data_IF_189794060509
#
_entry.id   IF_189794060509
#
_cell.length_a   1.000
_cell.length_b   1.000
_cell.length_c   1.000
_cell.angle_alpha   90.00
_cell.angle_beta   90.00
_cell.angle_gamma   90.00
#
_symmetry.space_group_name_H-M   'P 1'
#
loop_
_entity.id
_entity.type
_entity.pdbx_description
1 polymer ?
#
# COMPACT_ATOMS: atom_id res chain seq x y z
N UNK A 1 5.03 -5.21 5.53
CA UNK A 1 4.35 -4.35 6.90
C UNK A 1 4.14 -5.26 7.82
N UNK A 2 4.22 -4.81 9.07
CA UNK A 2 3.37 -5.32 10.19
C UNK A 2 2.23 -6.39 10.61
N UNK A 3 1.44 -7.60 10.44
CA UNK A 3 0.09 -8.05 10.26
C UNK A 3 0.13 -7.81 8.64
N UNK A 4 0.83 -8.10 7.91
CA UNK A 4 0.55 -8.38 7.02
C UNK A 4 1.28 -9.69 5.76
N UNK A 5 0.83 -10.19 5.14
CA UNK A 5 1.51 -11.22 4.20
C UNK A 5 0.77 -10.71 2.56
N UNK A 6 2.22 -11.74 2.08
CA UNK A 6 2.11 -11.44 0.43
C UNK A 6 2.04 -13.06 -0.08
N UNK A 7 1.01 -13.03 -1.35
CA UNK A 7 1.31 -13.84 -1.89
C UNK A 7 1.21 -13.19 -3.59
N UNK A 8 1.83 -13.88 -4.62
CA UNK A 8 2.10 -14.09 -5.53
C UNK A 8 1.00 -14.58 -6.90
N UNK A 9 1.28 -14.68 -7.92
CA UNK A 9 0.61 -14.82 -9.08
C UNK A 9 1.13 -14.32 -10.31
N UNK A 10 2.07 -14.87 -11.23
CA UNK A 10 2.68 -14.06 -12.49
C UNK A 10 3.27 -12.76 -11.82
N UNK A 11 2.61 -11.56 -12.26
CA UNK A 11 2.75 -10.22 -12.19
C UNK A 11 2.09 -9.56 -11.37
N UNK A 12 1.23 -10.41 -10.47
CA UNK A 12 -0.01 -9.99 -9.48
C UNK A 12 0.74 -10.32 -8.12
N UNK A 13 0.96 -9.26 -7.59
CA UNK A 13 0.96 -9.25 -6.10
C UNK A 13 0.39 -9.23 -5.41
N UNK A 14 -0.12 -9.91 -4.24
CA UNK A 14 -1.71 -9.76 -3.29
C UNK A 14 -0.80 -9.70 -1.81
N UNK A 15 -1.44 -8.06 -1.37
CA UNK A 15 -1.39 -7.38 -0.19
C UNK A 15 -2.80 -8.11 1.13
N UNK A 16 -2.39 -9.26 1.66
CA UNK A 16 -3.39 -9.59 2.84
C UNK A 16 -2.77 -8.98 4.07
N UNK A 17 -4.47 -7.97 4.24
CA UNK A 17 -4.54 -6.87 5.30
C UNK A 17 -4.80 -7.94 7.22
N UNK A 18 -4.16 -8.12 7.70
CA UNK A 18 -4.91 -8.87 8.93
C UNK A 18 -5.30 -7.50 10.20
N UNK A 19 -4.41 -6.45 10.19
CA UNK A 19 -5.10 -5.19 10.63
C UNK A 19 -5.52 -4.39 9.95
N UNK A 20 -6.21 -3.68 10.14
CA UNK A 20 -6.73 -2.86 9.21
C UNK A 20 -6.24 -1.39 9.28
N UNK A 21 -5.13 -0.53 8.45
CA UNK A 21 -4.37 0.73 9.51
C UNK A 21 -5.11 1.79 9.15
N UNK A 22 -5.15 2.91 9.70
CA UNK A 22 -5.55 3.73 9.59
C UNK A 22 -4.93 4.62 8.13
N UNK A 23 -5.44 4.74 6.89
CA UNK A 23 -5.24 5.68 6.14
C UNK A 23 -4.33 5.35 5.06
N UNK A 24 -2.95 5.00 5.72
CA UNK A 24 -1.68 4.81 4.83
C UNK A 24 -1.12 3.47 5.50
N UNK A 25 -0.65 2.54 3.79
CA UNK A 25 0.65 1.56 4.53
C UNK A 25 1.75 1.62 3.72
N UNK A 26 2.90 1.35 4.57
CA UNK A 26 4.16 1.81 3.78
C UNK A 26 4.75 0.38 3.30
N UNK A 27 5.25 0.24 1.79
CA UNK A 27 5.62 -0.77 1.47
C UNK A 27 7.01 -0.81 1.29
N UNK A 28 8.06 -0.79 1.60
CA UNK A 28 9.42 -0.92 1.33
C UNK A 28 10.27 -1.92 0.27
N UNK A 29 10.67 -1.19 -0.62
CA UNK A 29 11.13 -2.16 -1.96
C UNK A 29 10.43 -1.76 -2.93
N UNK A 30 8.97 -1.17 -2.63
CA UNK A 30 8.10 -1.49 -4.08
C UNK A 30 7.68 0.19 -4.57
N UNK A 31 8.26 1.39 -4.43
CA UNK A 31 8.35 2.56 -5.07
C UNK A 31 8.26 2.28 -6.38
N UNK A 32 9.16 2.00 -6.88
CA UNK A 32 9.29 1.07 -8.76
C UNK A 32 8.78 0.06 -9.07
N UNK A 33 8.19 -0.63 -8.69
CA UNK A 33 7.95 -1.97 -8.49
C UNK A 33 6.57 -2.15 -8.98
N UNK A 34 5.86 -1.44 -8.63
CA UNK A 34 4.22 -1.65 -8.75
C UNK A 34 3.65 -0.28 -9.70
N UNK A 35 2.86 -0.82 -10.67
CA UNK A 35 2.20 -0.15 -11.94
C UNK A 35 0.86 0.55 -11.30
N UNK A 36 0.19 -0.28 -10.41
CA UNK A 36 -1.49 -0.27 -10.04
C UNK A 36 -1.63 -0.82 -8.98
N UNK A 37 -2.80 -0.25 -8.18
CA UNK A 37 -2.90 -0.98 -7.15
C UNK A 37 -4.57 -0.81 -6.91
N UNK A 38 -5.30 -2.02 -6.40
CA UNK A 38 -6.97 -2.03 -6.21
C UNK A 38 -7.09 -2.91 -5.33
N UNK A 39 -8.07 -2.59 -4.20
CA UNK A 39 -9.04 -3.68 -3.72
C UNK A 39 -9.50 -5.06 -3.89
N UNK A 40 -9.65 -5.96 -3.91
CA UNK A 40 -9.66 -7.17 -4.29
C UNK A 40 -10.81 -7.50 -4.52
N UNK A 41 -11.98 -6.96 -3.46
CA UNK A 41 -13.13 -7.15 -3.25
C UNK A 41 -14.16 -6.31 -4.10
N UNK A 42 -13.71 -5.45 -4.50
CA UNK A 42 -14.65 -4.53 -5.33
C UNK A 42 -13.96 -3.46 -6.66
N UNK A 43 -12.76 -4.11 -6.35
CA UNK A 43 -11.55 -3.70 -7.91
C UNK A 43 -11.77 -1.34 -7.87
N UNK A 44 -11.92 -1.32 -6.31
CA UNK A 44 -11.76 0.29 -6.02
C UNK A 44 -10.35 0.25 -6.11
N UNK A 45 -10.15 1.24 -6.63
CA UNK A 45 -8.51 2.27 -7.09
C UNK A 45 -7.97 2.12 -5.57
N UNK A 46 -6.61 2.32 -5.19
CA UNK A 46 -6.23 2.60 -3.99
C UNK A 46 -5.10 3.40 -4.73
N UNK A 47 -5.25 4.58 -4.08
CA UNK A 47 -4.30 5.81 -4.40
C UNK A 47 -2.99 4.82 -3.65
N UNK A 48 -1.60 5.67 -4.92
CA UNK A 48 -0.19 5.07 -4.46
C UNK A 48 0.08 6.38 -4.81
N UNK A 49 1.31 6.75 -3.60
CA UNK A 49 2.72 7.64 -3.59
C UNK A 49 3.94 7.50 -3.42
N UNK A 50 4.81 8.25 -3.19
CA UNK A 50 6.32 8.28 -2.71
C UNK A 50 6.01 9.19 -2.15
N UNK A 51 7.21 9.41 -0.98
CA UNK A 51 6.78 10.26 0.07
C UNK A 51 8.48 10.68 0.09
N UNK A 52 8.84 12.16 -0.18
CA UNK A 52 10.21 12.68 -0.12
C UNK A 52 11.16 12.34 0.64
N UNK A 53 12.52 11.48 0.56
CA UNK A 53 13.28 11.02 1.71
C UNK A 53 13.38 12.02 2.45
N UNK A 54 13.90 13.24 2.14
CA UNK A 54 14.12 14.24 2.82
C UNK A 54 12.83 15.59 3.13
N UNK A 55 12.08 14.95 2.80
CA UNK A 55 10.98 15.86 3.57
C UNK A 55 11.26 15.97 4.89
N UNK A 56 11.01 17.43 5.35
CA UNK A 56 10.95 17.10 6.91
C UNK A 56 9.29 17.19 7.77
N UNK A 57 9.56 16.23 8.42
CA UNK A 57 7.99 16.33 9.19
C UNK A 57 7.93 17.40 10.01
N UNK A 58 6.58 17.98 9.47
CA UNK A 58 5.87 19.56 9.74
C UNK A 58 4.45 19.59 10.15
N UNK A 59 4.09 19.51 11.47
CA UNK A 59 2.85 19.18 11.99
C UNK A 59 1.83 17.66 11.37
N UNK A 60 1.11 18.32 10.33
CA UNK A 60 -0.11 16.79 9.99
C UNK A 60 0.87 16.45 8.52
N UNK A 61 2.31 17.18 7.87
CA UNK A 61 2.91 15.96 6.92
C UNK A 61 4.01 15.30 7.71
N UNK A 62 3.70 14.13 7.30
CA UNK A 62 4.99 13.06 7.06
C UNK A 62 6.37 13.45 7.29
N UNK A 63 7.24 12.96 7.30
CA UNK A 63 8.87 13.02 7.13
C UNK A 63 9.15 12.06 6.28
N UNK A 64 9.92 12.36 5.25
CA UNK A 64 10.47 11.12 4.27
C UNK A 64 10.45 9.98 5.32
N UNK A 65 10.24 8.68 4.84
CA UNK A 65 9.89 7.24 4.60
C UNK A 65 10.98 6.07 4.40
N UNK A 66 11.69 6.59 3.74
CA UNK A 66 12.53 6.12 2.80
C UNK A 66 12.82 6.18 1.15
N UNK A 67 13.78 6.15 0.74
CA UNK A 67 14.06 6.34 -0.64
C UNK A 67 13.32 5.32 -1.64
N UNK A 68 12.55 3.94 -1.59
CA UNK A 68 12.12 3.22 -1.89
C UNK A 68 11.18 2.44 -0.89
N UNK A 69 9.84 3.49 -1.14
CA UNK A 69 8.79 2.62 -0.12
C UNK A 69 7.80 3.43 -0.75
N UNK A 70 6.95 3.01 -1.22
CA UNK A 70 5.78 2.84 -1.89
C UNK A 70 4.33 2.87 -0.71
N UNK A 71 4.18 3.54 -0.64
CA UNK A 71 2.48 4.50 0.52
C UNK A 71 1.25 4.25 -0.57
N UNK A 72 0.33 3.44 -0.02
CA UNK A 72 -0.99 2.87 -0.23
C UNK A 72 -2.20 4.11 0.56
N UNK A 73 -2.63 4.40 -0.21
CA UNK A 73 -3.75 5.43 0.59
C UNK A 73 -4.93 4.44 0.49
N UNK A 74 -5.43 3.69 1.53
CA UNK A 74 -6.72 3.03 2.16
C UNK A 74 -7.44 3.86 2.68
N UNK A 75 -8.82 3.29 2.24
CA UNK A 75 -10.06 4.05 2.80
C UNK A 75 -10.24 3.89 4.39
N UNK A 76 -10.61 4.83 5.21
CA UNK A 76 -10.88 4.85 6.41
C UNK A 76 -11.69 3.88 6.85
N UNK A 77 -13.02 3.52 6.69
CA UNK A 77 -13.44 2.75 6.79
C UNK A 77 -13.10 1.18 6.16
N UNK A 78 -12.50 0.33 7.06
CA UNK A 78 -12.61 -1.52 6.38
C UNK A 78 -13.70 -1.95 5.89
N UNK A 79 -13.64 -2.87 4.76
CA UNK A 79 -14.27 -3.17 3.63
C UNK A 79 -14.97 -4.12 4.15
N UNK A 80 -15.95 -4.70 4.42
CA UNK A 80 -17.15 -5.77 4.61
C UNK A 80 -16.27 -7.09 4.72
N UNK A 81 -15.21 -7.55 4.27
CA UNK A 81 -14.98 -9.08 4.09
C UNK A 81 -14.28 -9.21 5.12
N UNK A 82 -13.74 -10.34 5.48
CA UNK A 82 -12.81 -11.34 6.53
C UNK A 82 -11.82 -10.72 6.54
N UNK A 83 -10.90 -10.62 5.90
CA UNK A 83 -9.59 -10.00 5.27
C UNK A 83 -9.20 -9.22 3.94
N UNK A 84 -9.01 -8.20 4.01
CA UNK A 84 -9.22 -7.30 3.23
C UNK A 84 -7.75 -7.34 2.07
N UNK A 85 -7.95 -7.22 1.14
CA UNK A 85 -6.48 -7.72 0.06
C UNK A 85 -6.65 -6.52 -0.74
N UNK A 86 -5.48 -5.83 -1.13
CA UNK A 86 -5.10 -5.42 -2.10
C UNK A 86 -4.30 -6.14 -3.35
N UNK A 87 -4.76 -5.81 -4.24
CA UNK A 87 -3.79 -6.49 -5.69
C UNK A 87 -2.97 -4.86 -5.82
N UNK A 88 -1.56 -5.70 -6.00
CA UNK A 88 -0.41 -4.84 -6.29
C UNK A 88 -0.32 -5.14 -7.91
N UNK A 89 -0.35 -4.69 -9.25
CA UNK A 89 0.40 -5.00 -10.46
C UNK A 89 1.82 -4.86 -10.87
N UNK A 90 2.32 -5.90 -11.15
CA UNK A 90 4.01 -5.61 -10.86
C UNK A 90 4.22 -4.70 -12.43
N UNK A 91 5.07 -4.48 -12.39
CA UNK A 91 5.87 -3.75 -13.81
C UNK A 91 6.45 -5.17 -14.01
N UNK A 92 6.56 -5.06 -15.87
CA UNK A 92 7.89 -6.24 -16.52
C UNK A 92 8.72 -5.86 -15.90
#
# INVERSE_FOLDING_TARGET
>A
PPDCRYTQNGNRLYLHLFSWPFRHVHLPGMAHRVEYAQMLNDASEVGMHTIDPHQAALNTTMGGIGTDVLTLDLPVQKPSVAVPVVELFLKD
#
